data_IF_926898874628
#
_entry.id   IF_926898874628
#
_cell.length_a   1.000
_cell.length_b   1.000
_cell.length_c   1.000
_cell.angle_alpha   90.00
_cell.angle_beta   90.00
_cell.angle_gamma   90.00
#
_symmetry.space_group_name_H-M   'P 1'
#
loop_
_entity.id
_entity.type
_entity.pdbx_description
1 polymer ?
#
# COMPACT_ATOMS: atom_id res chain seq x y z
N UNK A 1 -20.09 3.71 -18.44
CA UNK A 1 -19.32 3.00 -17.39
C UNK A 1 -18.20 3.77 -17.33
N UNK A 2 -17.56 4.33 -16.18
CA UNK A 2 -16.50 4.58 -15.95
C UNK A 2 -15.34 3.30 -15.25
N UNK A 3 -14.24 3.01 -15.52
CA UNK A 3 -13.36 2.56 -15.03
C UNK A 3 -12.67 3.01 -13.45
N UNK A 4 -12.96 2.02 -12.82
CA UNK A 4 -12.77 1.88 -11.06
C UNK A 4 -10.56 2.71 -11.43
N UNK A 5 -11.00 3.52 -10.68
CA UNK A 5 -10.11 4.56 -10.89
C UNK A 5 -8.55 3.32 -10.21
N UNK A 6 -8.52 2.15 -9.64
CA UNK A 6 -7.66 1.45 -8.93
C UNK A 6 -6.57 0.77 -10.39
N UNK A 7 -6.94 0.74 -11.57
CA UNK A 7 -6.43 0.14 -12.46
C UNK A 7 -4.77 0.62 -12.44
N UNK A 8 -5.35 2.03 -12.66
CA UNK A 8 -3.97 3.19 -12.78
C UNK A 8 -3.05 3.03 -12.40
N UNK A 9 -2.87 2.77 -11.07
CA UNK A 9 -2.46 3.03 -10.10
C UNK A 9 -1.32 2.14 -9.73
N UNK A 10 -1.31 1.06 -10.01
CA UNK A 10 0.17 -0.42 -9.44
C UNK A 10 0.88 -0.24 -10.18
N UNK A 11 1.09 0.67 -11.16
CA UNK A 11 2.16 0.10 -12.28
C UNK A 11 3.37 1.01 -12.10
N UNK A 12 3.77 1.98 -11.26
CA UNK A 12 4.42 2.98 -11.27
C UNK A 12 4.87 3.22 -10.10
N UNK A 13 5.21 2.86 -8.74
CA UNK A 13 6.01 2.87 -7.40
C UNK A 13 7.72 2.56 -7.70
N UNK A 14 8.01 3.26 -8.28
CA UNK A 14 9.47 3.92 -8.43
C UNK A 14 9.98 4.41 -7.39
N UNK A 15 10.16 4.01 -6.34
CA UNK A 15 10.75 4.95 -4.96
C UNK A 15 11.67 5.21 -4.91
N UNK A 16 12.49 6.57 -6.20
CA UNK A 16 13.85 7.23 -6.45
C UNK A 16 13.42 7.97 -5.55
N UNK A 17 14.85 8.24 -4.40
CA UNK A 17 14.20 9.24 -3.39
C UNK A 17 15.07 10.25 -4.50
N UNK A 18 13.97 12.17 -4.37
CA UNK A 18 14.66 12.71 -5.10
C UNK A 18 15.89 13.84 -4.63
N UNK A 19 16.88 13.68 -5.56
CA UNK A 19 18.19 14.18 -5.31
C UNK A 19 17.94 15.56 -4.90
N UNK A 20 18.54 16.37 -4.22
CA UNK A 20 18.82 17.81 -3.46
C UNK A 20 18.63 18.75 -4.79
N UNK A 21 19.79 18.35 -6.01
CA UNK A 21 19.92 19.18 -6.89
C UNK A 21 18.68 19.64 -8.05
N UNK A 22 17.32 18.86 -7.70
CA UNK A 22 16.30 18.67 -8.50
C UNK A 22 15.69 20.04 -8.27
N UNK A 23 15.97 20.09 -6.61
CA UNK A 23 14.99 21.51 -5.83
C UNK A 23 15.29 23.09 -6.43
N UNK A 24 16.59 22.97 -7.05
CA UNK A 24 16.82 24.40 -7.67
C UNK A 24 16.56 25.07 -9.42
N UNK A 25 16.00 23.80 -9.96
CA UNK A 25 15.51 24.27 -11.17
C UNK A 25 14.34 24.08 -11.14
N UNK A 26 13.71 23.88 -10.82
CA UNK A 26 11.88 24.00 -10.21
C UNK A 26 11.15 25.38 -10.39
N UNK A 27 11.89 26.53 -10.64
CA UNK A 27 11.09 27.76 -10.42
C UNK A 27 11.37 28.28 -11.95
N UNK A 28 11.48 27.80 -12.21
CA UNK A 28 11.26 28.09 -14.04
C UNK A 28 10.04 27.51 -15.22
N UNK A 29 9.49 26.31 -14.67
CA UNK A 29 8.88 25.76 -15.96
C UNK A 29 7.05 25.79 -15.53
N UNK A 30 6.20 26.12 -16.74
CA UNK A 30 4.05 25.64 -16.38
C UNK A 30 4.32 25.27 -14.82
N UNK A 31 3.55 25.51 -14.24
CA UNK A 31 2.93 25.22 -13.11
C UNK A 31 2.11 23.71 -13.56
N UNK A 32 3.22 23.02 -13.20
CA UNK A 32 2.71 21.52 -13.23
C UNK A 32 1.44 21.76 -11.92
N UNK A 33 -0.04 21.02 -12.41
CA UNK A 33 -0.60 20.34 -11.52
C UNK A 33 -0.70 19.50 -10.09
N UNK A 34 -0.58 19.87 -9.30
CA UNK A 34 -0.30 19.24 -8.00
C UNK A 34 -1.87 18.69 -7.36
N UNK A 35 -2.00 17.12 -7.18
CA UNK A 35 -2.93 16.45 -6.93
C UNK A 35 -2.70 15.95 -5.17
N UNK A 36 -3.50 16.01 -4.42
CA UNK A 36 -3.35 15.14 -3.36
C UNK A 36 -4.14 13.95 -3.47
N UNK A 37 -3.23 12.63 -2.91
CA UNK A 37 -3.92 10.92 -2.88
C UNK A 37 -3.63 10.64 -1.51
N UNK A 38 -4.76 10.29 -1.36
CA UNK A 38 -4.88 9.16 0.09
C UNK A 38 -4.83 7.80 -0.19
N UNK A 39 -4.53 6.89 0.03
CA UNK A 39 -4.20 5.48 0.75
C UNK A 39 -4.69 5.04 1.86
N UNK A 40 -5.17 4.19 2.02
CA UNK A 40 -4.86 3.46 3.14
C UNK A 40 -4.48 1.80 2.92
N UNK A 41 -4.07 1.07 4.00
CA UNK A 41 -3.70 -0.69 3.92
C UNK A 41 -3.38 -1.34 4.94
N UNK A 42 -3.19 -1.73 4.91
CA UNK A 42 -2.34 -2.57 6.22
C UNK A 42 -1.69 -3.54 6.66
N UNK A 43 -0.64 -4.04 7.52
CA UNK A 43 0.03 -5.34 8.13
C UNK A 43 -1.33 -6.18 8.61
N UNK A 44 -2.11 -7.04 7.86
CA UNK A 44 -2.92 -7.92 8.26
C UNK A 44 -1.94 -9.09 8.78
N UNK A 45 -2.27 -9.58 10.24
CA UNK A 45 -1.63 -10.97 10.78
C UNK A 45 -2.15 -11.80 11.85
N UNK A 46 -2.01 -12.89 11.54
CA UNK A 46 -2.73 -14.25 12.86
C UNK A 46 -1.47 -14.78 13.38
N UNK A 47 -1.39 -15.00 14.17
CA UNK A 47 -0.62 -16.21 15.14
C UNK A 47 -0.73 -17.85 14.88
N UNK A 48 -0.24 -18.16 14.33
CA UNK A 48 -0.24 -19.55 13.96
C UNK A 48 1.01 -20.62 14.76
N UNK A 49 0.69 -21.55 14.94
CA UNK A 49 1.97 -22.28 15.63
C UNK A 49 3.08 -21.33 16.71
N UNK A 50 2.81 -20.55 17.44
CA UNK A 50 3.25 -19.89 17.94
C UNK A 50 4.33 -19.03 17.07
N UNK A 51 4.19 -18.80 15.88
CA UNK A 51 4.74 -17.43 14.51
C UNK A 51 3.73 -16.72 14.47
N UNK A 52 4.12 -15.67 14.22
CA UNK A 52 3.53 -14.69 13.54
C UNK A 52 3.22 -14.65 12.15
N UNK A 53 2.44 -14.54 11.56
CA UNK A 53 2.16 -14.63 9.89
C UNK A 53 1.46 -13.52 9.15
N UNK A 54 2.21 -12.35 8.52
CA UNK A 54 1.42 -11.39 7.75
C UNK A 54 1.19 -11.69 6.40
N UNK A 55 -0.30 -10.89 5.77
CA UNK A 55 -0.52 -11.54 4.78
C UNK A 55 0.03 -10.75 3.88
N UNK A 56 1.01 -10.94 2.68
CA UNK A 56 1.43 -9.76 1.10
C UNK A 56 0.30 -10.42 0.07
N UNK A 57 0.32 -9.63 -0.59
CA UNK A 57 -0.13 -9.15 -1.78
C UNK A 57 1.10 -9.17 -2.97
N UNK A 58 1.09 -10.24 -4.22
CA UNK A 58 1.90 -9.89 -5.63
C UNK A 58 1.26 -8.97 -6.77
N UNK A 59 1.94 -7.79 -7.18
CA UNK A 59 0.77 -7.95 -8.09
C UNK A 59 1.58 -6.84 -9.41
N UNK A 60 1.34 -6.51 -10.42
CA UNK A 60 2.03 -5.76 -11.52
C UNK A 60 2.84 -7.30 -12.39
N UNK A 61 3.56 -7.05 -13.48
CA UNK A 61 3.88 -8.02 -14.45
C UNK A 61 5.37 -8.38 -13.68
N UNK A 62 5.79 -7.74 -12.93
CA UNK A 62 7.06 -8.05 -11.91
C UNK A 62 6.82 -8.74 -10.83
N UNK A 63 5.78 -9.43 -10.52
CA UNK A 63 5.52 -10.10 -9.24
C UNK A 63 6.01 -9.38 -7.94
N UNK A 64 5.66 -7.79 -7.46
CA UNK A 64 6.27 -7.27 -6.79
C UNK A 64 5.08 -7.72 -5.53
N UNK A 65 5.85 -8.28 -4.75
CA UNK A 65 5.30 -8.36 -3.33
C UNK A 65 5.44 -7.02 -2.25
N UNK A 66 4.36 -6.44 -1.69
CA UNK A 66 3.78 -5.44 -1.34
C UNK A 66 2.67 -5.27 -0.10
N UNK A 67 2.11 -4.98 1.04
CA UNK A 67 1.30 -4.61 1.62
C UNK A 67 0.13 -4.21 0.78
N UNK A 68 -0.94 -5.14 1.18
CA UNK A 68 -2.61 -4.78 0.62
C UNK A 68 -2.68 -3.29 0.88
N UNK A 69 -3.26 -2.01 0.37
CA UNK A 69 -3.54 -0.63 0.59
C UNK A 69 -4.13 -0.62 -1.02
N UNK A 70 -5.04 0.81 -1.03
CA UNK A 70 -5.43 1.08 -2.53
C UNK A 70 -6.19 2.67 -1.30
N UNK A 71 -7.40 3.43 -2.33
CA UNK A 71 -7.05 4.48 -2.09
C UNK A 71 -8.40 4.51 -1.40
N UNK A 72 -8.51 5.45 -0.58
CA UNK A 72 -9.51 5.71 0.51
C UNK A 72 -10.72 7.26 -0.77
N UNK A 73 -11.77 6.11 -0.01
CA UNK A 73 -12.91 6.85 -1.27
C UNK A 73 -13.61 7.86 -0.52
N UNK A 74 -13.90 8.90 -1.53
CA UNK A 74 -14.87 9.84 -1.07
C UNK A 74 -15.82 9.59 0.01
N UNK A 75 -15.54 10.16 1.42
CA UNK A 75 -16.63 10.25 2.75
C UNK A 75 -15.81 8.81 3.34
N UNK A 76 -14.87 8.17 3.46
CA UNK A 76 -14.78 6.89 4.00
C UNK A 76 -13.56 7.29 4.38
N UNK A 77 -13.56 6.55 6.31
CA UNK A 77 -12.38 6.75 7.03
C UNK A 77 -11.22 6.27 6.39
N UNK A 78 -10.00 6.27 6.37
CA UNK A 78 -8.78 5.38 6.40
C UNK A 78 -8.55 4.56 7.30
N UNK A 79 -9.12 3.72 8.32
CA UNK A 79 -9.37 2.80 9.04
C UNK A 79 -10.41 1.73 7.87
N UNK A 80 -11.72 2.27 7.42
CA UNK A 80 -12.41 1.69 6.50
C UNK A 80 -11.52 1.40 5.39
N UNK A 81 -10.86 2.25 4.88
CA UNK A 81 -10.54 2.00 3.45
C UNK A 81 -9.48 0.81 3.68
N UNK A 82 -8.66 0.66 4.77
CA UNK A 82 -7.54 -0.28 5.11
C UNK A 82 -8.63 -1.98 5.25
N UNK A 83 -9.37 -1.93 6.03
CA UNK A 83 -9.96 -2.51 5.99
C UNK A 83 -10.25 -3.34 4.81
N UNK A 84 -11.41 -2.74 4.12
CA UNK A 84 -11.87 -3.06 2.70
C UNK A 84 -10.98 -3.11 2.04
N UNK A 85 -9.30 -2.37 1.43
CA UNK A 85 -8.39 -3.40 0.53
C UNK A 85 -8.04 -4.52 1.59
N UNK A 86 -7.36 -4.95 2.41
CA UNK A 86 -6.89 -6.10 2.88
C UNK A 86 -8.38 -6.69 2.52
N UNK A 87 -9.45 -6.47 2.55
CA UNK A 87 -10.24 -7.98 2.19
C UNK A 87 -10.43 -7.87 0.59
N UNK A 88 -10.22 -6.56 0.02
CA UNK A 88 -10.39 -6.99 -1.38
C UNK A 88 -9.14 -7.72 -2.27
N UNK A 89 -7.87 -7.17 -1.63
CA UNK A 89 -6.67 -7.54 -2.38
C UNK A 89 -6.06 -8.81 -1.54
N UNK A 90 -6.68 -9.32 -0.12
CA UNK A 90 -5.44 -10.30 0.21
C UNK A 90 -7.12 -11.40 0.01
N UNK A 91 -8.23 -11.17 0.60
CA UNK A 91 -8.96 -12.20 0.69
C UNK A 91 -9.52 -12.27 1.83
N UNK A 92 -9.50 -11.70 2.73
CA UNK A 92 -9.47 -11.92 3.94
C UNK A 92 -10.01 -10.93 4.97
N UNK A 93 -10.97 -11.50 6.28
CA UNK A 93 -11.57 -10.21 7.08
C UNK A 93 -10.84 -9.91 8.27
N UNK A 94 -10.71 -8.51 8.69
CA UNK A 94 -9.58 -8.36 9.17
C UNK A 94 -10.54 -7.12 10.70
N UNK A 95 -10.05 -7.06 11.61
CA UNK A 95 -10.37 -5.76 12.76
C UNK A 95 -9.47 -5.18 12.92
N UNK A 96 -9.03 -3.83 12.69
CA UNK A 96 -8.14 -3.16 13.25
C UNK A 96 -7.72 -2.98 14.57
N UNK A 97 -6.42 -3.12 15.12
CA UNK A 97 -6.14 -3.09 16.56
C UNK A 97 -5.04 -1.53 16.35
N UNK A 98 -4.38 -1.40 16.04
CA UNK A 98 -3.87 -0.02 15.60
C UNK A 98 -3.16 0.72 15.06
N UNK A 99 -3.18 2.40 14.83
CA UNK A 99 -2.47 2.73 13.55
C UNK A 99 -0.87 2.69 13.58
N UNK A 100 -0.14 1.96 12.87
CA UNK A 100 1.21 1.94 12.67
C UNK A 100 2.17 2.94 12.43
N UNK A 101 1.85 3.71 11.28
CA UNK A 101 2.39 4.89 10.61
C UNK A 101 1.69 5.35 9.19
N UNK A 102 2.41 6.56 9.05
CA UNK A 102 1.93 7.36 7.27
C UNK A 102 3.24 7.09 6.69
N UNK A 103 3.12 6.73 5.50
CA UNK A 103 4.56 7.02 4.55
C UNK A 103 3.62 8.22 3.55
N UNK A 104 4.95 9.12 2.86
CA UNK A 104 4.03 10.31 2.19
C UNK A 104 5.40 10.23 1.13
N UNK A 105 5.19 10.32 -0.05
CA UNK A 105 6.34 10.68 -1.53
C UNK A 105 5.25 11.22 -2.25
N UNK A 106 6.04 11.83 -3.58
CA UNK A 106 5.86 12.48 -4.67
C UNK A 106 6.23 11.82 -5.91
N UNK A 107 5.27 11.32 -6.96
CA UNK A 107 5.84 10.72 -8.10
C UNK A 107 4.53 11.85 -9.02
N UNK A 108 5.09 11.64 -10.33
CA UNK A 108 4.52 12.11 -11.58
C UNK A 108 3.96 11.13 -12.48
N UNK A 109 2.72 11.76 -13.14
CA UNK A 109 2.26 10.43 -13.44
C UNK A 109 1.64 11.53 -15.01
N UNK A 110 1.18 10.83 -16.15
CA UNK A 110 0.40 11.37 -16.90
C UNK A 110 -0.88 11.29 -16.93
N UNK A 111 -1.82 12.26 -17.45
CA UNK A 111 -2.89 12.22 -17.16
C UNK A 111 -3.73 12.58 -18.78
N UNK A 112 -4.31 12.30 -19.61
CA UNK A 112 -4.94 12.77 -20.96
C UNK A 112 -3.57 14.09 -22.00
N UNK A 113 -2.27 13.03 -21.36
CA UNK A 113 -0.93 13.42 -22.34
C UNK A 113 -0.19 14.55 -21.16
N UNK A 114 -0.98 15.07 -20.54
CA UNK A 114 -0.63 16.46 -19.21
C UNK A 114 0.88 15.61 -18.45
N UNK A 115 1.30 16.42 -17.88
CA UNK A 115 2.32 15.71 -16.96
C UNK A 115 1.42 16.01 -15.94
N UNK A 116 1.39 15.17 -14.62
CA UNK A 116 0.45 15.66 -13.55
C UNK A 116 1.41 15.30 -11.94
N UNK A 117 1.16 16.20 -10.92
CA UNK A 117 1.94 16.18 -9.73
C UNK A 117 1.58 15.08 -9.01
N UNK A 118 1.68 14.26 -8.20
CA UNK A 118 1.14 13.45 -7.09
C UNK A 118 1.67 13.60 -5.98
N UNK A 119 1.39 14.23 -5.01
CA UNK A 119 1.32 13.81 -3.57
C UNK A 119 0.68 12.96 -2.46
N UNK A 120 1.55 12.14 -2.04
CA UNK A 120 0.71 10.78 -2.06
C UNK A 120 0.80 10.39 -0.37
N UNK A 121 -0.17 10.28 0.41
CA UNK A 121 0.04 9.19 1.74
C UNK A 121 -0.53 8.14 1.66
N UNK A 122 -0.30 7.03 2.20
CA UNK A 122 -0.61 5.93 2.78
C UNK A 122 -0.76 5.46 4.37
N UNK A 123 -1.58 5.58 4.41
CA UNK A 123 -1.79 5.44 5.94
C UNK A 123 -1.83 3.53 6.21
N UNK A 124 -0.96 2.97 7.25
CA UNK A 124 -0.54 1.96 7.50
C UNK A 124 -1.37 1.61 8.87
N UNK A 125 -2.50 0.41 8.98
CA UNK A 125 -3.00 -0.43 10.21
C UNK A 125 -2.23 -1.50 10.54
N UNK A 126 -2.51 -1.75 11.71
CA UNK A 126 -2.16 -2.95 12.16
C UNK A 126 -3.68 -3.53 12.24
N UNK A 127 -3.60 -4.99 11.47
CA UNK A 127 -4.75 -5.19 11.56
C UNK A 127 -5.10 -7.74 11.62
N UNK A 128 -6.07 -7.26 12.84
CA UNK A 128 -5.96 -9.04 13.26
C UNK A 128 -6.80 -9.71 12.10
N UNK A 129 -6.71 -10.59 11.84
CA UNK A 129 -7.12 -11.85 10.92
C UNK A 129 -8.23 -12.06 12.02
N UNK A 130 -9.57 -12.36 11.38
CA UNK A 130 -11.25 -13.22 12.03
C UNK A 130 -10.97 -14.05 11.00
N UNK A 131 -10.98 -14.06 9.71
CA UNK A 131 -11.74 -15.16 8.99
C UNK A 131 -11.22 -14.68 7.30
N UNK A 132 -11.70 -15.62 6.47
CA UNK A 132 -11.45 -15.46 5.28
C UNK A 132 -10.26 -16.41 4.72
N UNK A 133 -9.86 -16.39 3.13
CA UNK A 133 -8.78 -17.30 2.96
C UNK A 133 -8.20 -15.87 1.51
N UNK A 134 -7.12 -16.27 1.64
CA UNK A 134 -5.86 -15.53 0.90
C UNK A 134 -6.43 -15.63 -0.97
N UNK A 135 -6.71 -16.87 -0.58
CA UNK A 135 -7.16 -17.53 -2.45
C UNK A 135 -8.08 -16.62 -2.83
N UNK A 136 -9.05 -15.99 -2.20
CA UNK A 136 -10.22 -15.45 -2.10
C UNK A 136 -9.95 -13.88 -2.63
N UNK A 137 -8.72 -13.72 -3.21
CA UNK A 137 -8.29 -12.34 -3.70
C UNK A 137 -8.73 -11.83 -4.33
N UNK A 138 -9.08 -10.39 -4.98
CA UNK A 138 -9.78 -10.08 -6.12
C UNK A 138 -8.64 -10.21 -7.55
N UNK A 139 -8.95 -10.11 -8.82
CA UNK A 139 -8.51 -10.49 -9.90
C UNK A 139 -6.76 -9.53 -10.56
N UNK A 140 -7.22 -8.52 -9.17
CA UNK A 140 -5.99 -7.11 -9.87
C UNK A 140 -4.70 -7.71 -8.96
N UNK A 141 -4.66 -8.62 -8.24
CA UNK A 141 -3.72 -9.22 -7.04
C UNK A 141 -3.18 -10.45 -7.84
N UNK A 142 -2.15 -10.68 -8.35
CA UNK A 142 -1.54 -11.97 -8.92
C UNK A 142 -1.70 -13.25 -8.15
N UNK A 143 -1.38 -12.91 -6.69
CA UNK A 143 -1.06 -13.91 -5.64
C UNK A 143 -1.13 -13.35 -4.26
N UNK A 144 -2.26 -14.16 -3.19
CA UNK A 144 -2.07 -13.62 -1.70
C UNK A 144 -1.59 -14.62 -1.21
N UNK A 145 -0.79 -14.32 -0.06
CA UNK A 145 -0.50 -15.24 0.67
C UNK A 145 0.46 -14.91 2.21
N UNK A 146 -0.20 -15.95 3.08
CA UNK A 146 0.28 -15.81 4.36
C UNK A 146 2.19 -15.85 4.72
N UNK A 147 2.77 -15.36 5.02
CA UNK A 147 4.24 -15.35 5.29
C UNK A 147 4.65 -14.84 6.29
N UNK A 148 5.75 -15.84 6.77
CA UNK A 148 6.16 -15.40 8.39
C UNK A 148 7.00 -13.95 8.37
N UNK A 149 6.85 -13.28 9.72
CA UNK A 149 7.16 -12.21 9.13
C UNK A 149 8.63 -11.44 9.09
N UNK A 150 9.31 -11.99 9.59
CA UNK A 150 10.82 -11.78 8.93
C UNK A 150 10.94 -12.35 7.87
N UNK A 151 10.25 -12.96 6.53
CA UNK A 151 10.67 -13.57 5.78
C UNK A 151 9.78 -12.69 4.62
N UNK A 152 8.56 -12.06 5.83
CA UNK A 152 7.95 -11.42 5.25
C UNK A 152 8.45 -9.32 4.57
N UNK A 153 9.37 -9.14 5.34
CA UNK A 153 10.42 -7.84 5.64
C UNK A 153 11.51 -8.07 4.01
N UNK A 154 11.90 -9.52 4.09
CA UNK A 154 12.92 -9.97 2.97
C UNK A 154 11.91 -9.53 1.95
N UNK A 155 11.05 -10.11 1.49
CA UNK A 155 10.24 -9.64 0.79
C UNK A 155 9.44 -9.17 0.37
N UNK A 156 9.35 -8.36 0.80
CA UNK A 156 9.00 -6.94 0.35
C UNK A 156 9.93 -6.03 -0.42
N UNK A 157 8.83 -5.57 -1.24
CA UNK A 157 9.62 -4.62 -2.52
C UNK A 157 10.21 -3.25 -2.26
N UNK A 158 9.46 -2.90 -1.30
CA UNK A 158 9.49 -1.52 -1.09
C UNK A 158 9.85 -1.32 0.46
N UNK A 159 11.57 -0.39 0.84
CA UNK A 159 11.75 -0.14 1.62
C UNK A 159 10.78 0.55 3.09
N UNK A 160 10.15 1.43 2.67
CA UNK A 160 8.95 1.98 3.41
C UNK A 160 8.11 0.98 3.92
N UNK A 161 8.25 -0.26 3.11
CA UNK A 161 7.12 -0.99 4.11
C UNK A 161 7.24 -2.26 4.61
N UNK A 162 8.62 -2.30 4.48
CA UNK A 162 9.46 -2.87 5.14
C UNK A 162 9.26 -2.25 6.88
N UNK A 163 10.36 -1.11 6.53
CA UNK A 163 9.56 -0.52 7.60
C UNK A 163 8.09 -0.54 8.22
N UNK A 164 7.31 -0.13 7.93
CA UNK A 164 6.15 -0.70 8.03
C UNK A 164 5.66 -1.83 9.33
N UNK A 165 6.43 -2.90 8.41
CA UNK A 165 6.04 -4.16 9.15
C UNK A 165 7.02 -4.37 9.90
N UNK A 166 8.38 -4.17 10.45
CA UNK A 166 9.40 -3.73 10.79
C UNK A 166 8.43 -3.16 12.72
N UNK A 167 7.86 -2.69 11.94
CA UNK A 167 7.27 -1.53 13.47
C UNK A 167 5.78 -2.08 13.82
N UNK A 168 5.47 -2.70 13.18
CA UNK A 168 4.37 -4.18 13.17
C UNK A 168 4.57 -5.19 13.98
N UNK A 169 5.64 -5.27 13.64
CA UNK A 169 6.43 -6.90 14.30
C UNK A 169 6.75 -6.81 15.82
N UNK A 170 7.26 -5.12 16.34
CA UNK A 170 7.84 -4.92 17.82
C UNK A 170 5.68 -4.12 18.58
N UNK A 171 4.69 -4.04 17.60
CA UNK A 171 3.42 -3.47 18.29
C UNK A 171 2.74 -5.16 18.49
N UNK A 172 3.11 -6.40 18.39
CA UNK A 172 2.43 -7.64 18.21
C UNK A 172 3.41 -7.89 19.52
N UNK A 173 4.56 -8.07 19.58
CA UNK A 173 5.37 -8.89 20.66
C UNK A 173 6.04 -9.73 20.42
#
# INVERSE_FOLDING_TARGET
>A
MQPRSNEFIRFLLVEKPMNSSLRERAHAVSKVPTKLQISAGGVAFRKRNGRVEVALISVGEDNRWQLPKGLVDKGESTEAAAIREVREEAGIETEVVERIDKVEYWYFWKEDAKRVRYHKFVYFYLLRYKSGDVRDHDREVNEARWVEIDDAIEMLAFDSEKKIVEKAKRLIG
#
